data_IF_173135513815
#
_entry.id   IF_173135513815
#
_cell.length_a   1.000
_cell.length_b   1.000
_cell.length_c   1.000
_cell.angle_alpha   90.00
_cell.angle_beta   90.00
_cell.angle_gamma   90.00
#
_symmetry.space_group_name_H-M   'P 1'
#
loop_
_entity.id
_entity.type
_entity.pdbx_description
1 polymer ?
#
# COMPACT_ATOMS: atom_id res chain seq x y z
N UNK A 1 27.21 -34.94 10.04
CA UNK A 1 27.52 -35.58 8.36
C UNK A 1 27.07 -34.61 7.61
N UNK A 2 27.94 -33.61 7.16
CA UNK A 2 29.10 -33.43 6.28
C UNK A 2 28.16 -33.16 4.44
N UNK A 3 28.04 -32.48 4.25
CA UNK A 3 28.10 -31.96 2.77
C UNK A 3 28.16 -30.76 2.32
N UNK A 4 28.90 -29.78 2.28
CA UNK A 4 29.70 -29.19 1.80
C UNK A 4 29.97 -29.11 0.02
N UNK A 5 29.00 -28.11 -0.68
CA UNK A 5 29.45 -27.96 -2.21
C UNK A 5 30.04 -26.87 -2.70
N UNK A 6 31.06 -26.66 -2.82
CA UNK A 6 31.54 -25.17 -3.23
C UNK A 6 31.91 -25.76 -4.78
N UNK A 7 31.54 -24.31 -5.44
CA UNK A 7 31.95 -24.23 -6.71
C UNK A 7 31.93 -22.76 -7.27
N UNK A 8 33.31 -22.15 -7.21
CA UNK A 8 34.17 -22.20 -8.44
C UNK A 8 33.60 -21.52 -9.47
N UNK A 9 34.24 -20.34 -9.73
CA UNK A 9 34.44 -19.48 -10.65
C UNK A 9 34.79 -19.44 -12.33
N UNK A 10 34.43 -18.95 -12.80
CA UNK A 10 34.36 -18.25 -14.15
C UNK A 10 34.60 -17.23 -14.61
N UNK A 11 36.07 -16.61 -14.68
CA UNK A 11 36.45 -14.94 -15.79
C UNK A 11 36.37 -14.90 -16.52
N UNK A 12 36.34 -14.05 -17.63
CA UNK A 12 36.70 -13.82 -19.30
C UNK A 12 35.81 -13.16 -19.56
N UNK A 13 36.25 -12.03 -19.55
CA UNK A 13 37.44 -11.62 -20.44
C UNK A 13 37.11 -10.75 -21.69
N UNK A 14 36.75 -9.93 -22.34
CA UNK A 14 36.94 -9.24 -23.66
C UNK A 14 36.65 -7.68 -23.99
N UNK A 15 38.00 -7.41 -23.43
CA UNK A 15 38.04 -5.72 -23.94
C UNK A 15 37.51 -5.11 -25.46
N UNK A 16 36.88 -3.93 -26.05
CA UNK A 16 37.36 -4.07 -27.15
C UNK A 16 36.90 -2.46 -27.19
N UNK A 17 38.62 -1.87 -27.27
CA UNK A 17 38.42 -0.28 -27.41
C UNK A 17 37.92 0.11 -29.52
N UNK A 18 37.56 0.85 -29.80
CA UNK A 18 37.64 1.80 -31.13
C UNK A 18 37.55 2.58 -30.83
N UNK A 19 38.37 4.13 -30.77
CA UNK A 19 38.00 5.76 -31.57
C UNK A 19 37.58 5.08 -32.75
N UNK A 20 37.07 6.86 -33.06
CA UNK A 20 37.18 7.41 -34.73
C UNK A 20 36.52 8.30 -34.26
N UNK A 21 37.53 9.89 -34.12
CA UNK A 21 37.36 10.99 -34.17
C UNK A 21 36.74 11.25 -36.03
N UNK A 22 35.98 12.51 -35.74
CA UNK A 22 36.08 13.66 -36.59
C UNK A 22 34.83 14.82 -36.53
N UNK A 23 35.05 15.77 -36.41
CA UNK A 23 35.02 17.24 -36.56
C UNK A 23 34.35 17.20 -37.95
N UNK A 24 33.50 18.22 -37.73
CA UNK A 24 33.33 19.35 -39.02
C UNK A 24 31.99 20.04 -38.30
N UNK A 25 31.62 21.54 -38.35
CA UNK A 25 30.81 22.50 -37.75
C UNK A 25 30.67 23.57 -39.60
N UNK A 26 30.21 24.11 -40.08
CA UNK A 26 28.91 24.71 -39.56
C UNK A 26 28.02 24.64 -40.43
N UNK A 27 26.81 25.15 -39.39
CA UNK A 27 25.89 25.97 -40.51
C UNK A 27 24.21 25.85 -39.50
N UNK A 28 24.29 27.85 -39.31
CA UNK A 28 22.94 27.88 -38.36
C UNK A 28 21.89 28.54 -40.02
N UNK A 29 20.46 27.38 -39.84
CA UNK A 29 20.04 29.17 -39.46
C UNK A 29 18.62 28.31 -38.38
N UNK A 30 18.39 29.38 -38.08
CA UNK A 30 16.99 29.62 -36.66
C UNK A 30 15.94 29.12 -37.37
N UNK A 31 15.07 28.27 -36.50
CA UNK A 31 13.87 27.75 -36.78
C UNK A 31 13.37 28.21 -35.49
N UNK A 32 12.45 29.40 -35.06
CA UNK A 32 11.24 29.19 -34.19
C UNK A 32 10.98 28.32 -33.87
N UNK A 33 10.99 27.31 -33.08
CA UNK A 33 10.17 26.62 -32.75
C UNK A 33 9.70 26.81 -30.99
N UNK A 34 8.09 27.28 -31.09
CA UNK A 34 7.46 27.22 -29.68
C UNK A 34 8.11 26.12 -29.38
N UNK A 35 8.35 26.45 -27.94
CA UNK A 35 8.30 25.16 -27.00
C UNK A 35 6.87 24.14 -26.63
N UNK A 36 6.35 23.36 -27.07
CA UNK A 36 5.36 22.81 -26.62
C UNK A 36 5.17 22.67 -25.37
N UNK A 37 4.30 23.31 -25.09
CA UNK A 37 3.85 23.25 -23.22
C UNK A 37 3.69 21.69 -22.61
N UNK A 38 4.33 21.10 -22.44
CA UNK A 38 3.79 19.84 -21.64
C UNK A 38 3.11 19.97 -20.99
N UNK A 39 2.24 20.13 -21.10
CA UNK A 39 0.81 19.41 -20.62
C UNK A 39 1.49 18.64 -19.68
N UNK A 40 1.50 18.87 -17.98
CA UNK A 40 1.70 18.21 -17.06
C UNK A 40 0.55 17.97 -16.71
N UNK A 41 0.12 16.81 -16.86
CA UNK A 41 -1.19 16.39 -16.25
C UNK A 41 -1.28 16.29 -14.65
N UNK A 42 -2.32 17.38 -14.44
CA UNK A 42 -2.31 17.85 -13.26
C UNK A 42 -3.24 16.83 -12.40
N UNK A 43 -2.12 15.90 -11.68
CA UNK A 43 -2.42 14.64 -10.47
C UNK A 43 -2.89 15.70 -9.89
N UNK A 44 -4.43 14.99 -9.51
CA UNK A 44 -5.31 15.19 -8.74
C UNK A 44 -4.52 15.88 -7.57
N UNK A 45 -4.72 16.72 -6.18
CA UNK A 45 -4.24 17.22 -5.56
C UNK A 45 -4.24 15.58 -4.59
N UNK A 46 -3.03 15.16 -3.28
CA UNK A 46 -3.16 14.03 -3.01
C UNK A 46 -3.97 14.10 -2.12
N UNK A 47 -5.00 14.27 -1.67
CA UNK A 47 -6.25 13.56 -0.65
C UNK A 47 -5.38 13.14 0.91
N UNK A 48 -5.34 14.38 1.66
CA UNK A 48 -4.91 13.67 3.30
C UNK A 48 -5.70 12.59 3.32
N UNK A 49 -4.94 11.54 3.54
CA UNK A 49 -5.99 9.95 4.34
C UNK A 49 -6.74 10.19 5.32
N UNK A 50 -8.11 9.76 5.43
CA UNK A 50 -8.83 9.35 6.23
C UNK A 50 -8.05 8.73 7.05
N UNK A 51 -7.99 9.16 8.66
CA UNK A 51 -8.08 8.11 10.06
C UNK A 51 -9.38 7.12 10.15
N UNK A 52 -9.09 5.63 10.51
CA UNK A 52 -10.28 5.12 11.05
C UNK A 52 -9.92 4.57 12.18
N UNK A 53 -9.99 5.10 13.56
CA UNK A 53 -10.18 4.50 14.45
C UNK A 53 -10.93 2.80 14.76
N UNK A 54 -9.86 2.04 14.78
CA UNK A 54 -10.68 0.28 15.33
C UNK A 54 -10.29 -0.12 16.42
N UNK A 55 -11.21 -0.37 17.38
CA UNK A 55 -10.45 -0.64 18.56
C UNK A 55 -11.02 -2.70 18.52
N UNK A 56 -10.11 -3.84 18.53
CA UNK A 56 -10.64 -5.35 18.81
C UNK A 56 -10.75 -5.40 19.97
N UNK A 57 -11.96 -6.54 19.77
CA UNK A 57 -11.80 -7.29 21.28
C UNK A 57 -11.67 -8.64 21.35
N UNK A 58 -11.76 -9.51 21.98
CA UNK A 58 -11.85 -11.33 22.15
C UNK A 58 -13.57 -11.30 22.11
N UNK A 59 -14.03 -10.36 23.10
CA UNK A 59 -15.37 -10.39 23.25
C UNK A 59 -16.53 -9.73 22.14
N UNK A 60 -17.66 -10.30 21.48
CA UNK A 60 -18.52 -9.15 20.40
C UNK A 60 -19.20 -7.92 20.85
N UNK A 61 -19.27 -7.17 20.12
CA UNK A 61 -18.37 -6.91 19.24
C UNK A 61 -17.05 -7.02 18.59
N UNK A 62 -16.44 -8.15 17.97
CA UNK A 62 -14.94 -8.22 17.59
C UNK A 62 -14.16 -6.55 17.06
N UNK A 63 -15.44 -6.20 16.91
CA UNK A 63 -14.28 -4.85 15.78
C UNK A 63 -15.19 -3.68 16.15
N UNK A 64 -14.73 -2.61 16.46
CA UNK A 64 -15.74 -1.54 16.41
C UNK A 64 -14.64 -0.35 15.69
N UNK A 65 -15.31 0.30 14.24
CA UNK A 65 -16.56 0.20 13.90
C UNK A 65 -16.86 -0.83 13.30
N UNK A 66 -17.69 -1.60 12.92
CA UNK A 66 -18.08 -2.86 12.05
C UNK A 66 -19.85 -2.60 11.78
N UNK A 67 -20.18 -2.52 10.31
CA UNK A 67 -18.87 -2.29 8.98
C UNK A 67 -18.02 -1.07 9.17
N UNK A 68 -17.29 -1.41 8.46
CA UNK A 68 -16.17 0.02 8.15
C UNK A 68 -16.74 0.42 7.01
N UNK A 69 -17.20 1.57 6.46
CA UNK A 69 -17.40 2.17 4.90
C UNK A 69 -16.31 2.74 4.18
N UNK A 70 -15.87 2.73 3.57
CA UNK A 70 -14.59 3.19 2.78
C UNK A 70 -15.53 3.57 0.82
N UNK A 71 -14.54 4.24 0.27
CA UNK A 71 -14.81 4.82 -0.87
C UNK A 71 -13.15 4.68 -1.56
N UNK A 72 -14.01 3.96 -3.25
CA UNK A 72 -12.54 3.68 -3.62
C UNK A 72 -12.00 4.91 -4.07
N UNK A 73 -10.98 4.98 -4.35
CA UNK A 73 -9.90 5.71 -4.60
C UNK A 73 -9.44 7.02 -3.34
N UNK A 74 -10.13 6.41 -1.90
CA UNK A 74 -9.67 7.57 -1.20
C UNK A 74 -8.73 6.84 -0.31
N UNK A 75 -7.56 7.40 0.08
CA UNK A 75 -6.57 7.27 0.74
C UNK A 75 -7.11 6.75 2.27
N UNK A 76 -6.85 6.08 3.23
CA UNK A 76 -7.05 5.66 4.51
C UNK A 76 -6.03 5.01 5.12
N UNK A 77 -6.09 5.35 6.38
CA UNK A 77 -5.23 5.07 7.44
C UNK A 77 -5.99 4.09 8.61
N UNK A 78 -5.36 3.14 9.24
CA UNK A 78 -6.28 2.48 10.19
C UNK A 78 -5.06 2.46 11.43
N UNK A 79 -6.16 3.67 12.41
CA UNK A 79 -5.14 3.43 13.71
C UNK A 79 -5.71 2.76 14.64
N UNK A 80 -5.02 1.24 14.90
CA UNK A 80 -5.98 0.01 15.54
C UNK A 80 -4.93 -0.19 16.84
N UNK A 81 -5.91 -0.77 18.35
CA UNK A 81 -6.15 -0.82 19.19
C UNK A 81 -6.77 -2.08 19.79
N UNK A 82 -5.91 -2.34 20.86
CA UNK A 82 -7.14 -3.71 21.62
C UNK A 82 -7.45 -3.12 23.16
N UNK A 83 -8.55 -3.65 23.22
CA UNK A 83 -9.29 -3.62 24.95
C UNK A 83 -8.68 -4.72 25.59
N UNK A 84 -8.54 -5.90 25.27
CA UNK A 84 -7.85 -6.90 25.76
C UNK A 84 -6.99 -7.69 25.53
N UNK A 85 -6.41 -8.54 24.84
CA UNK A 85 -5.77 -9.51 24.62
C UNK A 85 -4.74 -8.97 22.89
N UNK A 86 -3.62 -9.63 22.65
CA UNK A 86 -3.15 -9.81 21.68
C UNK A 86 -3.79 -9.76 20.40
N UNK A 87 -4.21 -8.99 19.16
CA UNK A 87 -4.70 -9.87 18.01
C UNK A 87 -3.68 -9.28 16.46
N UNK A 88 -3.86 -9.82 15.49
CA UNK A 88 -4.00 -9.64 14.55
C UNK A 88 -5.04 -9.24 13.37
N UNK A 89 -4.83 -7.77 13.14
CA UNK A 89 -5.78 -7.14 12.01
C UNK A 89 -5.13 -7.55 10.76
N UNK A 90 -5.83 -8.34 10.22
CA UNK A 90 -6.17 -8.74 8.57
C UNK A 90 -7.01 -8.54 7.45
N UNK A 91 -6.69 -7.65 6.81
CA UNK A 91 -7.88 -6.91 5.71
C UNK A 91 -7.19 -7.48 4.32
N UNK A 92 -7.05 -8.82 3.53
CA UNK A 92 -6.28 -9.02 2.77
C UNK A 92 -6.44 -7.66 1.30
N UNK A 93 -7.77 -7.96 1.37
CA UNK A 93 -8.17 -7.00 -0.10
C UNK A 93 -7.49 -5.59 0.26
N UNK A 94 -6.96 -5.10 1.33
CA UNK A 94 -5.96 -4.36 1.44
C UNK A 94 -4.65 -4.49 1.73
N UNK A 95 -4.48 -5.18 1.56
CA UNK A 95 -2.95 -6.29 1.85
C UNK A 95 -2.19 -5.20 3.08
N UNK A 96 -3.07 -5.64 3.92
CA UNK A 96 -3.29 -4.84 5.62
C UNK A 96 -3.01 -6.47 6.10
N UNK A 97 -2.01 -6.80 7.13
CA UNK A 97 -1.63 -7.63 8.32
C UNK A 97 -0.95 -6.75 9.19
N UNK A 98 -1.68 -6.73 10.37
CA UNK A 98 -0.74 -6.06 11.52
C UNK A 98 -1.13 -6.10 12.91
N UNK A 99 0.37 -6.22 13.48
CA UNK A 99 0.06 -6.69 15.25
C UNK A 99 -0.89 -5.82 16.13
N UNK A 100 -1.28 -6.07 16.61
CA UNK A 100 -2.12 -5.21 17.48
C UNK A 100 -1.90 -5.25 19.15
N UNK A 101 -1.40 -5.07 20.02
CA UNK A 101 -0.59 -5.23 21.07
C UNK A 101 -1.50 -5.24 21.92
N UNK A 102 -1.53 -6.12 23.30
CA UNK A 102 -2.97 -6.44 24.23
C UNK A 102 -2.89 -4.91 24.83
N UNK A 103 -4.40 -4.76 25.49
CA UNK A 103 -4.61 -3.27 26.04
C UNK A 103 -3.89 -2.35 25.86
N UNK A 104 -4.24 -2.18 24.15
CA UNK A 104 -3.55 -0.66 23.62
C UNK A 104 -4.35 0.38 23.41
N UNK A 105 -5.58 0.41 24.05
CA UNK A 105 -6.13 1.29 24.14
C UNK A 105 -5.84 2.81 24.21
N UNK A 106 -4.60 3.49 24.65
CA UNK A 106 -4.30 4.57 25.00
C UNK A 106 -2.73 4.43 23.73
N UNK A 107 -2.18 3.19 23.10
CA UNK A 107 -1.44 3.51 22.96
C UNK A 107 -1.48 2.50 21.51
N UNK A 108 -2.40 2.99 20.72
CA UNK A 108 -2.64 2.48 19.13
C UNK A 108 -1.50 2.37 18.19
N UNK A 109 -1.68 1.11 17.82
CA UNK A 109 -0.70 0.74 16.46
C UNK A 109 -1.54 1.28 15.02
N UNK A 110 -0.58 1.49 13.73
CA UNK A 110 -0.88 2.34 12.62
C UNK A 110 -0.80 1.67 11.94
N UNK A 111 -1.68 1.36 10.56
CA UNK A 111 -1.34 0.64 9.17
C UNK A 111 -0.20 1.70 8.52
N UNK A 112 0.06 1.14 7.27
CA UNK A 112 0.32 2.18 6.09
C UNK A 112 -0.46 2.84 5.49
N UNK A 113 -0.86 3.62 4.72
CA UNK A 113 -1.79 4.54 4.28
C UNK A 113 -1.94 3.26 3.04
N UNK A 114 -3.15 3.26 2.97
CA UNK A 114 -4.02 2.21 1.46
C UNK A 114 -4.94 3.51 0.91
N UNK A 115 -5.20 2.53 -0.24
CA UNK A 115 -6.20 3.25 -1.09
C UNK A 115 -6.68 1.75 -1.94
N UNK A 116 -8.41 1.73 -1.35
CA UNK A 116 -9.23 0.63 -1.97
C UNK A 116 -9.70 1.39 -3.65
N UNK A 117 -9.19 0.23 -4.60
CA UNK A 117 -9.04 0.25 -6.00
C UNK A 117 -10.14 -0.46 -5.94
N UNK A 118 -11.33 -1.43 -5.59
CA UNK A 118 -12.24 -2.36 -5.96
C UNK A 118 -13.41 -1.73 -4.63
N UNK A 119 -14.42 -1.95 -5.89
CA UNK A 119 -16.33 -1.67 -4.75
C UNK A 119 -16.35 -3.56 -4.50
N UNK A 120 -17.01 -3.13 -3.37
CA UNK A 120 -17.21 -4.33 -2.65
C UNK A 120 -17.55 -4.98 -1.31
N UNK A 121 -17.48 -5.89 -0.93
CA UNK A 121 -17.78 -6.58 0.96
C UNK A 121 -16.41 -7.18 0.96
N UNK A 122 -15.59 -6.94 1.91
CA UNK A 122 -14.59 -7.62 2.06
C UNK A 122 -14.17 -7.91 3.89
N UNK A 123 -13.85 -9.29 3.38
CA UNK A 123 -13.69 -9.69 5.21
C UNK A 123 -12.22 -9.35 5.85
N UNK A 124 -12.74 -8.16 7.45
CA UNK A 124 -11.37 -7.95 7.89
C UNK A 124 -11.53 -9.41 8.75
N UNK A 125 -10.03 -9.48 10.26
CA UNK A 125 -10.44 -10.64 10.70
C UNK A 125 -9.37 -10.85 11.55
N UNK A 126 -9.14 -11.69 12.96
CA UNK A 126 -7.88 -11.68 13.32
C UNK A 126 -7.44 -13.31 13.29
N UNK A 127 -6.52 -13.66 12.68
CA UNK A 127 -5.35 -14.40 12.39
C UNK A 127 -5.17 -15.17 13.38
N UNK A 128 -5.05 -14.82 14.59
CA UNK A 128 -4.63 -15.89 16.05
C UNK A 128 -5.99 -16.02 16.20
N UNK A 129 -7.64 -16.07 16.14
CA UNK A 129 -8.24 -16.40 16.39
C UNK A 129 -8.82 -17.19 15.63
N UNK A 130 -8.40 -17.75 14.99
CA UNK A 130 -8.89 -18.96 13.57
C UNK A 130 -10.02 -19.62 13.74
N UNK A 131 -10.18 -20.16 15.67
CA UNK A 131 -11.20 -21.02 15.85
C UNK A 131 -12.48 -20.46 16.05
N UNK A 132 -12.39 -19.28 16.79
CA UNK A 132 -13.32 -18.29 16.89
C UNK A 132 -13.66 -17.64 16.23
N UNK A 133 -14.81 -17.23 15.39
CA UNK A 133 -14.70 -16.46 14.00
C UNK A 133 -14.89 -14.60 14.29
N UNK A 134 -13.64 -14.12 15.04
CA UNK A 134 -13.43 -13.31 14.91
C UNK A 134 -13.00 -12.14 13.63
N UNK A 135 -14.51 -11.76 12.89
CA UNK A 135 -14.39 -11.57 11.68
C UNK A 135 -15.61 -10.17 11.89
N UNK A 136 -15.07 -9.54 10.95
CA UNK A 136 -16.19 -7.94 10.67
C UNK A 136 -15.82 -7.69 9.23
N UNK A 137 -16.65 -6.19 9.10
CA UNK A 137 -16.43 -6.40 7.28
C UNK A 137 -15.78 -4.76 7.23
N UNK A 138 -15.53 -5.06 5.90
CA UNK A 138 -14.87 -3.75 4.79
C UNK A 138 -15.91 -3.70 3.93
N UNK A 139 -17.06 -2.37 3.61
CA UNK A 139 -17.22 -2.42 2.77
C UNK A 139 -17.00 -1.20 1.94
N UNK A 140 -16.56 -1.54 0.59
CA UNK A 140 -16.06 -0.46 -0.55
C UNK A 140 -17.00 -0.01 -1.50
N UNK A 141 -17.61 1.59 -1.13
CA UNK A 141 -18.85 1.87 -2.19
C UNK A 141 -17.94 2.96 -3.34
N UNK A 142 -18.17 3.21 -4.44
CA UNK A 142 -18.29 3.85 -5.38
C UNK A 142 -18.40 5.24 -4.94
N UNK A 143 -17.83 5.76 -5.44
CA UNK A 143 -17.60 8.01 -4.68
C UNK A 143 -18.80 8.64 -5.49
N UNK A 144 -19.13 7.68 -6.68
CA UNK A 144 -20.12 8.11 -7.58
C UNK A 144 -22.01 8.07 -6.70
N UNK A 145 -21.89 7.04 -5.76
CA UNK A 145 -23.19 6.60 -4.85
C UNK A 145 -23.45 7.73 -3.95
N UNK A 146 -23.19 9.21 -3.99
CA UNK A 146 -24.05 9.71 -3.13
C UNK A 146 -25.25 9.82 -3.34
N UNK A 147 -26.12 9.11 -3.04
CA UNK A 147 -27.54 8.99 -3.29
C UNK A 147 -28.02 10.27 -2.96
N UNK A 148 -28.82 11.08 -4.43
CA UNK A 148 -29.59 11.80 -4.00
C UNK A 148 -31.09 11.36 -3.17
#
# INVERSE_FOLDING_TARGET
>A
MKGQRVFALILLGMLCVTACSREDTPEKPASTGTPAATQQDAQPPAQAPRIIELTLAFIAPHFRPDPIVLQVGQPVQFKVSSADTRHFLVIEALGIELEVPQKSLNKAVTTKVVTPQEVGTFRMFCRIHARLPMEGTIEVRDTGAASN
#
